data_IF_418570009405
#
_entry.id   IF_418570009405
#
_cell.length_a   1.000
_cell.length_b   1.000
_cell.length_c   1.000
_cell.angle_alpha   90.00
_cell.angle_beta   90.00
_cell.angle_gamma   90.00
#
_symmetry.space_group_name_H-M   'P 1'
#
loop_
_entity.id
_entity.type
_entity.pdbx_description
1 polymer ?
#
# COMPACT_ATOMS: atom_id res chain seq x y z
N UNK A 1 14.62 -18.84 23.98
CA UNK A 1 14.68 -19.52 22.50
C UNK A 1 14.47 -18.09 22.20
N UNK A 2 15.03 -17.09 20.96
CA UNK A 2 14.98 -15.73 20.92
C UNK A 2 13.96 -15.82 19.94
N UNK A 3 13.17 -15.62 19.94
CA UNK A 3 12.02 -15.05 19.15
C UNK A 3 12.30 -13.93 17.82
N UNK A 4 12.86 -14.72 17.05
CA UNK A 4 13.42 -13.48 15.77
C UNK A 4 11.99 -13.10 15.65
N UNK A 5 11.17 -11.96 16.29
CA UNK A 5 9.97 -11.50 15.69
C UNK A 5 10.35 -10.63 14.33
N UNK A 6 10.24 -11.73 13.27
CA UNK A 6 10.21 -11.08 12.28
C UNK A 6 9.89 -9.62 11.52
N UNK A 7 10.11 -8.66 11.42
CA UNK A 7 9.97 -7.56 11.59
C UNK A 7 8.98 -7.28 10.21
N UNK A 8 7.81 -7.18 10.21
CA UNK A 8 6.79 -6.73 9.53
C UNK A 8 7.29 -5.58 9.19
N UNK A 9 7.24 -5.19 7.38
CA UNK A 9 7.54 -4.29 6.29
C UNK A 9 6.05 -3.49 6.28
N UNK A 10 5.16 -3.98 6.15
CA UNK A 10 3.58 -4.06 6.26
C UNK A 10 2.87 -3.90 7.37
N UNK A 11 2.99 -2.16 7.68
CA UNK A 11 2.10 -2.23 9.10
C UNK A 11 0.28 -2.73 9.28
N UNK A 12 0.19 -2.90 10.57
CA UNK A 12 -1.30 -3.37 10.94
C UNK A 12 -1.30 -5.01 10.03
N UNK A 13 -0.45 -6.05 9.73
CA UNK A 13 -0.45 -7.01 8.79
C UNK A 13 -0.45 -8.16 10.36
N UNK A 14 -2.55 -8.19 10.65
CA UNK A 14 -1.95 -9.08 11.67
C UNK A 14 -3.01 -10.36 10.99
N UNK A 15 -2.68 -10.38 9.67
CA UNK A 15 -2.98 -11.92 9.29
C UNK A 15 -2.07 -13.02 8.84
N UNK A 16 -2.36 -14.10 8.62
CA UNK A 16 -1.65 -15.13 8.08
C UNK A 16 -0.64 -15.09 6.93
N UNK A 17 -1.51 -13.91 6.02
CA UNK A 17 -0.66 -13.10 4.44
C UNK A 17 1.07 -12.71 5.49
N UNK A 18 1.80 -13.31 4.32
CA UNK A 18 3.52 -12.89 4.86
C UNK A 18 2.99 -10.99 3.90
N UNK A 19 4.22 -10.07 3.82
CA UNK A 19 4.10 -8.70 3.65
C UNK A 19 4.64 -9.35 1.43
N UNK A 20 5.03 -10.31 1.25
CA UNK A 20 5.25 -10.23 -0.06
C UNK A 20 3.93 -11.21 -0.90
N UNK A 21 2.86 -12.07 0.29
CA UNK A 21 1.60 -11.99 -0.28
C UNK A 21 0.58 -11.11 -0.49
N UNK A 22 0.54 -10.63 -0.15
CA UNK A 22 0.00 -8.65 0.35
C UNK A 22 0.48 -8.20 -0.66
N UNK A 23 1.64 -7.70 -0.88
CA UNK A 23 1.83 -7.11 -2.29
C UNK A 23 1.72 -7.41 -3.54
N UNK A 24 1.65 -9.14 -3.64
CA UNK A 24 1.21 -9.16 -5.05
C UNK A 24 -0.01 -9.61 -5.02
N UNK A 25 -1.06 -9.27 -4.43
CA UNK A 25 -2.16 -9.39 -4.31
C UNK A 25 -2.51 -8.05 -5.03
N UNK A 26 -1.94 -6.90 -4.10
CA UNK A 26 -2.49 -5.18 -5.14
C UNK A 26 -1.81 -5.28 -6.44
N UNK A 27 -0.56 -5.51 -6.40
CA UNK A 27 0.11 -5.03 -7.31
C UNK A 27 1.02 -5.84 -8.30
N UNK A 28 0.78 -7.27 -8.15
CA UNK A 28 1.05 -8.23 -8.59
C UNK A 28 2.51 -8.90 -8.77
N UNK A 29 2.87 -9.91 -10.03
CA UNK A 29 4.46 -10.04 -10.32
C UNK A 29 5.55 -8.64 -10.41
N UNK A 30 4.49 -8.02 -11.36
CA UNK A 30 5.77 -6.93 -12.11
C UNK A 30 5.58 -5.95 -11.22
N UNK A 31 5.13 -5.38 -9.81
CA UNK A 31 4.79 -4.65 -8.36
C UNK A 31 6.19 -5.24 -7.91
N UNK A 32 6.05 -6.62 -7.83
CA UNK A 32 7.34 -7.06 -6.65
C UNK A 32 8.44 -6.91 -7.20
N UNK A 33 8.83 -7.46 -8.54
CA UNK A 33 10.17 -7.07 -8.67
C UNK A 33 10.71 -5.93 -8.94
N UNK A 34 9.61 -4.79 -9.58
CA UNK A 34 10.17 -3.26 -9.53
C UNK A 34 10.68 -2.71 -7.55
N UNK A 35 9.74 -3.43 -7.00
CA UNK A 35 10.22 -3.39 -5.48
C UNK A 35 11.53 -4.00 -5.54
N UNK A 36 11.43 -5.34 -5.81
CA UNK A 36 12.84 -5.66 -5.47
C UNK A 36 14.01 -5.00 -5.96
N UNK A 37 13.80 -4.46 -7.25
CA UNK A 37 15.09 -3.95 -7.67
C UNK A 37 15.24 -2.33 -7.06
N UNK A 38 14.23 -1.78 -6.62
CA UNK A 38 14.81 -0.93 -6.29
C UNK A 38 15.09 -0.93 -4.92
N UNK A 39 14.82 -1.84 -4.21
CA UNK A 39 15.25 -2.21 -2.65
C UNK A 39 16.58 -2.60 -2.91
N UNK A 40 17.02 -3.11 -3.83
CA UNK A 40 18.76 -3.23 -4.03
C UNK A 40 19.34 -2.29 -4.71
N UNK A 41 19.12 -0.81 -4.78
CA UNK A 41 18.93 -0.09 -5.52
C UNK A 41 19.68 1.03 -3.88
N UNK A 42 21.08 1.45 -3.32
CA UNK A 42 21.14 2.01 -2.98
C UNK A 42 20.50 3.49 -2.56
N UNK A 43 20.49 3.66 -1.25
CA UNK A 43 19.76 5.08 -0.98
C UNK A 43 17.80 5.40 -1.32
N UNK A 44 17.35 4.30 -1.54
CA UNK A 44 15.80 3.88 -1.79
C UNK A 44 15.17 3.51 -0.58
N UNK A 45 15.40 2.80 -0.06
CA UNK A 45 15.12 2.29 1.22
C UNK A 45 13.91 2.78 2.20
N UNK A 46 14.02 4.35 1.98
CA UNK A 46 12.67 4.81 2.92
C UNK A 46 11.70 5.13 2.20
N UNK A 47 11.89 5.04 0.30
CA UNK A 47 11.05 5.14 -0.27
C UNK A 47 10.07 4.19 -0.53
N UNK A 48 10.86 2.89 -0.26
CA UNK A 48 10.03 1.12 0.03
C UNK A 48 8.78 1.76 0.57
N UNK A 49 9.71 1.86 2.27
CA UNK A 49 8.71 1.73 3.32
C UNK A 49 7.42 2.80 3.41
N UNK A 50 7.33 3.55 2.41
CA UNK A 50 6.12 4.41 2.13
C UNK A 50 5.08 3.77 1.63
N UNK A 51 5.38 3.23 0.83
CA UNK A 51 4.67 1.89 -0.19
C UNK A 51 3.74 0.84 1.02
N UNK A 52 4.71 0.45 2.03
CA UNK A 52 3.93 -0.51 2.36
C UNK A 52 3.25 0.62 3.54
N UNK A 53 2.94 1.43 4.09
CA UNK A 53 2.53 2.26 4.92
C UNK A 53 0.91 2.14 4.24
N UNK A 54 1.51 2.81 2.76
CA UNK A 54 -0.40 2.44 1.63
C UNK A 54 -0.91 1.62 1.69
N UNK A 55 0.44 0.66 1.10
CA UNK A 55 -0.43 -0.72 1.46
C UNK A 55 -1.25 -1.51 2.75
N UNK A 56 -0.93 -1.66 3.88
CA UNK A 56 -1.27 -1.64 5.60
C UNK A 56 -2.30 -0.63 5.87
N UNK A 57 -2.61 0.16 5.16
CA UNK A 57 -3.79 1.54 5.50
C UNK A 57 -4.81 0.67 4.72
N UNK A 58 -4.54 0.13 3.05
CA UNK A 58 -5.56 -0.33 2.34
C UNK A 58 -5.96 -1.86 2.97
N UNK A 59 -4.89 -2.65 3.68
CA UNK A 59 -5.24 -3.91 4.01
C UNK A 59 -5.63 -3.94 5.15
N UNK A 60 -5.91 -3.56 6.22
CA UNK A 60 -6.35 -2.86 7.50
C UNK A 60 -8.11 -2.82 7.11
N UNK A 61 -8.24 -2.12 6.24
CA UNK A 61 -9.35 -1.27 5.58
C UNK A 61 -10.38 -2.90 5.04
N UNK A 62 -9.42 -3.53 4.42
CA UNK A 62 -9.67 -4.50 3.41
C UNK A 62 -10.14 -5.53 4.49
N UNK A 63 -9.85 -6.08 5.43
CA UNK A 63 -9.68 -7.44 6.34
C UNK A 63 -10.40 -6.59 7.78
N UNK A 64 -11.08 -5.71 7.82
CA UNK A 64 -11.67 -5.56 9.37
C UNK A 64 -13.11 -5.17 8.73
N UNK A 65 -14.19 -5.93 8.85
CA UNK A 65 -15.41 -5.66 8.72
C UNK A 65 -15.81 -3.67 9.04
N UNK A 66 -16.04 -3.86 10.41
CA UNK A 66 -16.09 -2.78 10.96
C UNK A 66 -15.61 -1.44 10.50
N UNK A 67 -14.41 -1.85 9.77
CA UNK A 67 -13.64 -0.50 8.98
C UNK A 67 -14.54 -0.06 7.87
N UNK A 68 -14.41 -1.31 6.98
CA UNK A 68 -15.13 -1.41 5.64
C UNK A 68 -16.61 -1.06 5.40
N UNK A 69 -17.43 -1.03 7.15
CA UNK A 69 -18.75 -0.86 7.38
C UNK A 69 -18.80 0.34 7.27
N UNK A 70 -17.57 1.25 7.88
CA UNK A 70 -17.80 2.53 8.09
C UNK A 70 -17.46 3.23 7.18
N UNK A 71 -16.35 2.70 6.30
CA UNK A 71 -15.99 3.53 5.44
C UNK A 71 -17.08 3.60 3.88
N UNK A 72 -18.26 2.50 4.36
CA UNK A 72 -19.15 2.31 3.09
C UNK A 72 -20.05 3.27 3.48
N UNK A 73 -20.72 3.39 4.87
CA UNK A 73 -21.33 4.45 5.33
C UNK A 73 -21.16 5.60 5.87
N UNK A 74 -19.89 5.70 5.71
CA UNK A 74 -19.22 7.43 5.76
C UNK A 74 -18.86 7.85 4.60
N UNK A 75 -19.05 8.61 3.81
CA UNK A 75 -18.64 9.25 2.69
C UNK A 75 -17.81 10.23 2.70
N UNK A 76 -17.63 11.17 3.73
CA UNK A 76 -16.73 12.07 4.65
C UNK A 76 -15.29 11.10 5.40
N UNK A 77 -15.10 10.24 5.60
CA UNK A 77 -13.98 9.49 6.33
C UNK A 77 -13.36 8.62 5.10
N UNK A 78 -14.43 7.22 4.46
CA UNK A 78 -13.75 7.40 2.79
C UNK A 78 -12.74 8.30 2.14
N UNK A 79 -13.27 9.41 1.73
CA UNK A 79 -12.51 10.54 1.23
C UNK A 79 -11.59 10.80 2.25
N UNK A 80 -11.14 11.03 3.23
CA UNK A 80 -10.07 11.18 4.31
C UNK A 80 -9.36 10.32 3.32
N UNK A 81 -9.99 9.06 3.83
CA UNK A 81 -8.71 8.09 3.76
C UNK A 81 -7.42 7.70 2.15
N UNK A 82 -8.91 7.88 1.39
CA UNK A 82 -8.50 7.96 0.06
C UNK A 82 -7.64 8.80 -0.34
N UNK A 83 -7.62 10.40 0.17
CA UNK A 83 -7.03 11.47 0.40
C UNK A 83 -5.47 11.38 1.07
N UNK A 84 -5.74 10.88 2.49
CA UNK A 84 -4.36 10.46 2.71
C UNK A 84 -3.73 9.68 1.79
N UNK A 85 -3.96 8.44 1.56
CA UNK A 85 -3.34 7.76 0.71
C UNK A 85 -2.64 8.41 -0.63
N UNK A 86 -3.25 9.12 -1.16
CA UNK A 86 -3.10 9.72 -2.11
C UNK A 86 -1.99 10.91 -1.72
N UNK A 87 -2.47 11.66 -0.94
CA UNK A 87 -1.07 12.43 -0.58
C UNK A 87 0.17 11.70 -0.02
N UNK A 88 0.12 10.41 0.34
CA UNK A 88 1.61 9.87 0.95
C UNK A 88 2.19 9.19 -0.84
N UNK A 89 1.55 8.67 -1.86
CA UNK A 89 1.94 8.59 -3.44
C UNK A 89 2.60 9.83 -3.56
N UNK A 90 2.29 11.00 -3.39
CA UNK A 90 2.87 12.38 -3.89
C UNK A 90 4.15 12.24 -3.70
N UNK A 91 4.12 12.77 -1.85
CA UNK A 91 5.35 12.76 -1.27
C UNK A 91 6.02 11.28 -1.66
N UNK A 92 5.81 10.02 -2.15
CA UNK A 92 6.59 9.09 -2.57
C UNK A 92 7.21 9.55 -3.61
N UNK A 93 6.52 10.10 -5.16
CA UNK A 93 6.42 11.34 -6.10
C UNK A 93 7.91 11.73 -5.89
N UNK A 94 7.14 12.49 -5.17
CA UNK A 94 8.75 13.58 -4.82
C UNK A 94 9.95 13.46 -4.94
N UNK A 95 10.09 11.76 -3.86
CA UNK A 95 11.33 11.01 -3.66
C UNK A 95 11.86 10.16 -4.47
N UNK A 96 11.22 9.88 -5.47
CA UNK A 96 11.00 9.44 -6.41
C UNK A 96 12.49 9.69 -7.39
N UNK A 97 12.13 11.16 -7.78
CA UNK A 97 13.34 12.19 -8.28
C UNK A 97 13.52 11.92 -9.67
N UNK A 98 12.99 11.29 -10.57
CA UNK A 98 12.61 10.93 -11.51
C UNK A 98 13.12 9.58 -12.22
N UNK A 99 13.32 8.68 -11.12
CA UNK A 99 13.54 7.19 -11.26
C UNK A 99 12.49 6.55 -12.33
N UNK A 100 12.41 6.12 -13.39
CA UNK A 100 11.62 5.60 -14.07
C UNK A 100 10.57 4.23 -13.32
N UNK A 101 11.71 3.67 -12.66
CA UNK A 101 11.26 2.14 -11.96
C UNK A 101 10.21 2.33 -10.72
N UNK A 102 10.92 3.62 -9.46
CA UNK A 102 9.99 3.98 -9.23
C UNK A 102 8.39 4.99 -9.58
N UNK A 103 8.71 5.76 -10.00
CA UNK A 103 7.24 6.17 -11.27
C UNK A 103 6.59 4.95 -11.45
N UNK A 104 7.03 3.89 -12.29
CA UNK A 104 6.14 2.82 -13.04
C UNK A 104 5.72 2.18 -11.83
N UNK A 105 6.03 1.52 -10.67
CA UNK A 105 5.99 1.17 -9.12
C UNK A 105 4.61 2.00 -8.81
N UNK A 106 4.86 3.58 -8.67
CA UNK A 106 3.60 4.40 -8.05
C UNK A 106 2.49 4.27 -8.91
N UNK A 107 2.48 4.48 -10.27
CA UNK A 107 1.65 4.32 -11.32
C UNK A 107 0.65 2.96 -10.94
N UNK A 108 1.39 1.41 -10.54
CA UNK A 108 0.92 0.59 -9.90
C UNK A 108 0.25 0.84 -8.97
N UNK A 109 0.75 1.67 -7.60
CA UNK A 109 0.19 1.67 -7.38
C UNK A 109 -1.53 2.67 -6.58
N UNK A 110 -1.28 3.59 -7.28
CA UNK A 110 -2.00 4.81 -8.06
C UNK A 110 -3.74 3.94 -8.65
N UNK A 111 -3.13 2.87 -9.64
CA UNK A 111 -4.18 2.02 -9.51
C UNK A 111 -4.74 1.25 -8.88
N UNK A 112 -3.77 0.64 -7.57
CA UNK A 112 -4.53 0.20 -6.84
C UNK A 112 -5.09 0.74 -5.42
N UNK A 113 -5.21 1.75 -5.26
CA UNK A 113 -5.96 2.80 -4.51
C UNK A 113 -6.93 3.11 -5.70
N UNK A 114 -6.96 3.53 -6.37
CA UNK A 114 -8.39 3.33 -7.48
C UNK A 114 -8.90 2.61 -7.23
N UNK A 115 -8.60 1.57 -7.72
CA UNK A 115 -9.26 -0.07 -7.62
C UNK A 115 -10.24 -0.25 -6.03
N UNK A 116 -9.04 0.38 -5.17
CA UNK A 116 -9.50 -0.09 -3.76
C UNK A 116 -11.20 1.12 -3.39
N UNK A 117 -10.34 2.05 -3.90
CA UNK A 117 -11.89 2.87 -3.91
C UNK A 117 -13.12 3.17 -4.24
N UNK A 118 -13.25 2.17 -5.14
CA UNK A 118 -14.04 1.74 -6.22
C UNK A 118 -15.09 0.80 -5.46
N UNK A 119 -14.05 -0.03 -4.83
CA UNK A 119 -14.44 -1.32 -4.42
C UNK A 119 -15.52 -0.66 -3.11
N UNK A 120 -15.01 0.39 -2.23
CA UNK A 120 -15.60 1.16 -1.48
C UNK A 120 -17.11 1.86 -1.57
N UNK A 121 -17.13 2.39 -2.97
CA UNK A 121 -18.34 2.65 -3.32
C UNK A 121 -19.62 2.22 -3.99
N UNK A 122 -19.00 0.69 -4.61
CA UNK A 122 -19.57 -0.22 -5.02
C UNK A 122 -21.02 -0.93 -4.55
N UNK A 123 -21.11 -0.22 -3.30
CA UNK A 123 -21.84 -1.59 -2.33
C UNK A 123 -23.20 -0.35 -1.86
N UNK A 124 -23.68 0.08 -3.04
CA UNK A 124 -24.97 0.72 -3.22
C UNK A 124 -26.10 0.08 -4.14
#
# INVERSE_FOLDING_TARGET
MSEITRIREIPYNYTSFSDREIFLRYLGEEGWHLHQELRDSRGTGRSARMLFEVLGDMWVVARNPYLLDDMQENRSRRQALVGALNHRLDQFNQRASGNAKALKLLELMREAVDKFSNCLDDSR
#
